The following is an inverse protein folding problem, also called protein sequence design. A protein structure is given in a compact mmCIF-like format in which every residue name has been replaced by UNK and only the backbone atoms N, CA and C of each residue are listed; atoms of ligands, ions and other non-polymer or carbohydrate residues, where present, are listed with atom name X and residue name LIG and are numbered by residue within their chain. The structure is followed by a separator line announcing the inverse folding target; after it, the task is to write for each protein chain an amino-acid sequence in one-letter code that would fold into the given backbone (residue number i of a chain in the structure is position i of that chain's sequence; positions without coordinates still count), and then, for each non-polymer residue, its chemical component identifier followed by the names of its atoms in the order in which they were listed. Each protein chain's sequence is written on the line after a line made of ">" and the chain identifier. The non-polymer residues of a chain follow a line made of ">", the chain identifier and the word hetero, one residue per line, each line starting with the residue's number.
data_IF_127236949155
#
_entry.id   IF_127236949155
#
_cell.length_a   1.000
_cell.length_b   1.000
_cell.length_c   1.000
_cell.angle_alpha   90.00
_cell.angle_beta   90.00
_cell.angle_gamma   90.00
#
_symmetry.space_group_name_H-M   'P 1'
#
loop_
_entity.id
_entity.type
_entity.pdbx_description
1 polymer ?
#
# COMPACT_ATOMS: atom_id res chain seq x y z
N UNK A 1 -21.19 9.00 -2.27
CA UNK A 1 -19.79 9.87 -2.34
C UNK A 1 -19.22 9.28 -3.84
N UNK A 2 -19.22 10.23 -4.72
CA UNK A 2 -18.99 9.88 -6.06
C UNK A 2 -17.41 10.50 -6.24
N UNK A 3 -16.72 9.33 -6.58
CA UNK A 3 -15.23 9.32 -6.37
C UNK A 3 -14.77 9.76 -8.21
N UNK A 4 -14.10 10.58 -7.50
CA UNK A 4 -14.24 11.87 -9.37
C UNK A 4 -12.99 10.76 -9.86
N UNK A 5 -13.07 9.85 -11.09
CA UNK A 5 -11.75 8.77 -11.56
C UNK A 5 -10.49 9.74 -11.92
N UNK A 6 -10.47 11.06 -12.16
CA UNK A 6 -9.07 12.33 -12.23
C UNK A 6 -8.24 11.85 -10.98
N UNK A 7 -8.93 11.32 -9.86
CA UNK A 7 -7.90 11.17 -8.98
C UNK A 7 -7.38 9.78 -8.19
N UNK A 8 -7.86 8.67 -9.38
CA UNK A 8 -7.36 7.63 -8.83
C UNK A 8 -6.41 6.78 -9.65
N UNK A 9 -5.20 6.45 -8.79
CA UNK A 9 -4.18 5.99 -9.63
C UNK A 9 -4.51 4.47 -9.36
N UNK A 10 -3.88 3.95 -10.35
CA UNK A 10 -3.99 2.15 -10.30
C UNK A 10 -2.69 1.89 -10.15
N UNK A 11 -2.09 1.18 -9.30
CA UNK A 11 -0.49 0.37 -9.27
C UNK A 11 -0.77 -0.96 -9.37
N UNK A 12 -0.14 -1.21 -10.47
CA UNK A 12 0.10 -3.13 -10.50
C UNK A 12 1.20 -3.42 -9.89
N UNK A 13 1.13 -4.20 -9.43
CA UNK A 13 2.38 -4.75 -8.35
C UNK A 13 1.93 -6.40 -8.58
N UNK A 14 3.37 -7.05 -9.10
CA UNK A 14 3.77 -8.09 -8.92
C UNK A 14 4.50 -8.62 -7.77
N UNK A 15 4.08 -9.85 -7.17
CA UNK A 15 4.65 -10.36 -6.07
C UNK A 15 4.46 -12.17 -5.88
N UNK A 16 5.66 -12.29 -5.07
CA UNK A 16 5.66 -14.05 -5.11
C UNK A 16 4.21 -14.42 -4.68
N UNK A 17 3.64 -15.27 -4.77
CA UNK A 17 2.57 -16.33 -4.11
C UNK A 17 2.02 -16.52 -2.60
N UNK A 18 3.73 -16.76 -2.09
CA UNK A 18 3.82 -16.83 -0.61
C UNK A 18 3.71 -15.44 0.11
N UNK A 19 4.00 -14.41 -0.51
CA UNK A 19 3.94 -13.56 0.15
C UNK A 19 2.29 -12.74 -0.14
N UNK A 20 2.15 -13.01 -1.69
CA UNK A 20 0.68 -12.67 -1.79
C UNK A 20 -0.39 -13.41 -0.92
N UNK A 21 0.04 -14.46 -0.12
CA UNK A 21 -0.94 -15.32 0.41
C UNK A 21 -1.03 -14.88 2.08
N UNK A 22 0.13 -14.43 2.45
CA UNK A 22 0.53 -13.57 3.97
C UNK A 22 -0.26 -12.03 3.63
N UNK A 23 -0.26 -11.63 3.17
CA UNK A 23 -1.22 -10.09 2.86
C UNK A 23 -2.71 -10.51 2.74
N UNK A 24 -3.06 -11.75 2.19
CA UNK A 24 -4.60 -11.78 2.42
C UNK A 24 -5.00 -12.34 3.59
N UNK A 25 -4.02 -13.38 4.15
CA UNK A 25 -4.42 -13.69 5.55
C UNK A 25 -4.60 -12.22 6.94
N UNK A 26 -3.84 -11.50 6.48
CA UNK A 26 -3.40 -10.64 7.33
C UNK A 26 -4.78 -9.51 7.14
N UNK A 27 -4.61 -8.88 6.01
CA UNK A 27 -5.98 -7.98 5.38
C UNK A 27 -7.71 -8.76 5.74
N UNK A 28 -7.53 -10.44 5.72
CA UNK A 28 -8.59 -10.97 6.58
C UNK A 28 -8.89 -10.79 7.76
N UNK A 29 -7.56 -11.00 8.28
CA UNK A 29 -7.72 -10.66 9.65
C UNK A 29 -8.03 -9.23 10.66
N UNK A 30 -7.24 -8.43 9.91
CA UNK A 30 -7.69 -7.41 9.94
C UNK A 30 -9.08 -6.46 9.20
N UNK A 31 -9.99 -7.23 8.69
CA UNK A 31 -11.19 -7.12 8.30
C UNK A 31 -10.79 -5.77 7.24
N UNK A 32 -10.10 -5.39 6.14
CA UNK A 32 -10.03 -4.64 5.16
C UNK A 32 -9.07 -5.21 4.37
N UNK A 33 -9.43 -4.13 2.57
CA UNK A 33 -9.27 -4.78 1.67
C UNK A 33 -7.02 -4.64 1.71
N UNK A 34 -6.79 -6.01 0.62
CA UNK A 34 -5.19 -5.74 0.30
C UNK A 34 -4.72 -4.65 0.44
N UNK A 35 -5.47 -3.96 -0.64
CA UNK A 35 -4.93 -2.82 -1.29
C UNK A 35 -5.20 -1.68 -0.50
N UNK A 36 -5.93 -1.75 0.43
CA UNK A 36 -5.78 -0.67 1.76
C UNK A 36 -4.46 -0.86 2.27
N UNK A 37 -4.07 -2.23 2.58
CA UNK A 37 -3.00 -2.85 4.01
C UNK A 37 -2.23 -2.11 3.09
N UNK A 38 -1.73 -2.25 1.85
CA UNK A 38 -0.84 -2.33 1.07
C UNK A 38 -0.06 -0.77 0.96
N UNK A 39 -1.49 -0.09 0.70
CA UNK A 39 -1.13 1.48 0.25
C UNK A 39 -0.51 2.18 2.10
N UNK A 40 -1.65 1.69 3.33
CA UNK A 40 -1.38 2.15 4.50
C UNK A 40 0.36 1.66 4.74
N UNK A 41 0.69 0.33 4.75
CA UNK A 41 1.99 0.06 5.19
C UNK A 41 3.45 0.73 4.23
N UNK A 42 3.06 1.42 2.65
CA UNK A 42 3.91 2.02 2.05
C UNK A 42 3.66 3.20 2.66
N UNK A 43 2.63 4.12 2.86
CA UNK A 43 2.70 5.59 3.56
C UNK A 43 3.51 5.59 5.24
N UNK A 44 3.27 4.23 5.67
CA UNK A 44 4.03 4.07 7.11
C UNK A 44 5.50 4.10 6.78
N UNK A 45 5.73 3.53 5.58
CA UNK A 45 7.44 3.67 4.93
C UNK A 45 7.93 4.82 4.55
N UNK A 46 6.76 5.41 3.68
CA UNK A 46 7.62 6.79 2.83
C UNK A 46 8.62 7.79 3.93
N UNK A 47 7.93 8.09 4.70
CA UNK A 47 8.52 8.61 6.03
C UNK A 47 10.19 8.50 6.10
N UNK A 48 10.24 6.79 6.49
CA UNK A 48 11.84 6.45 6.48
C UNK A 48 12.56 6.46 5.14
N UNK A 49 12.13 6.33 4.17
CA UNK A 49 12.65 6.73 2.97
C UNK A 49 12.87 8.34 2.20
N UNK A 50 12.32 9.26 2.85
CA UNK A 50 12.30 10.63 2.74
C UNK A 50 13.52 11.03 3.43
N UNK A 51 14.06 11.23 4.53
CA UNK A 51 14.77 10.99 5.85
C UNK A 51 16.36 11.40 5.20
N UNK A 52 16.69 11.92 3.93
CA UNK A 52 17.69 11.59 3.17
C UNK A 52 18.23 12.92 2.16
N UNK A 53 17.54 13.87 2.23
CA UNK A 53 17.30 14.51 1.23
C UNK A 53 17.11 15.90 1.18
N UNK A 54 17.25 16.53 2.46
CA UNK A 54 16.98 18.34 3.10
C UNK A 54 18.21 18.44 4.04
N UNK A 55 19.68 18.37 3.21
CA UNK A 55 20.84 19.18 3.74
C UNK A 55 21.46 19.51 2.54
N UNK A 56 20.56 20.77 1.89
CA UNK A 56 21.66 22.01 0.99
C UNK A 56 21.23 23.11 1.54
#
# INVERSE_FOLDING_TARGET
>A
MTLDPEKSIQIKVTVPRPIADRMKKIAKQRGMPVSQLMLQATINAYPSLIEDDDQE
#
